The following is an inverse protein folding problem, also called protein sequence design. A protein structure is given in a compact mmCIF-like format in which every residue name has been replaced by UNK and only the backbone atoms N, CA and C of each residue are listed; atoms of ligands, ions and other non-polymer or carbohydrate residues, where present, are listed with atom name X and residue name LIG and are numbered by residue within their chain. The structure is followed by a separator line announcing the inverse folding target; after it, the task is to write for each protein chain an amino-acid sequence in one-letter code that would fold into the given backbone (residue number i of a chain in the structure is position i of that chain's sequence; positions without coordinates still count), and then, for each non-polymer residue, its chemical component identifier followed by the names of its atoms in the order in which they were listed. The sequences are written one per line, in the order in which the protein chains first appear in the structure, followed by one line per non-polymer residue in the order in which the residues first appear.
data_IF_718815436619
#
_entry.id   IF_718815436619
#
_cell.length_a   1.000
_cell.length_b   1.000
_cell.length_c   1.000
_cell.angle_alpha   90.00
_cell.angle_beta   90.00
_cell.angle_gamma   90.00
#
_symmetry.space_group_name_H-M   'P 1'
#
loop_
_entity.id
_entity.type
_entity.pdbx_description
1 polymer ?
#
# COMPACT_ATOMS: atom_id res chain seq x y z
N UNK A 1 -30.95 42.41 -32.94
CA UNK A 1 -29.61 43.60 -32.98
C UNK A 1 -28.51 42.87 -32.13
N UNK A 2 -27.17 42.14 -33.36
CA UNK A 2 -26.48 41.26 -33.29
C UNK A 2 -25.18 42.40 -32.03
N UNK A 3 -24.45 41.36 -30.67
CA UNK A 3 -23.27 42.10 -30.43
C UNK A 3 -22.35 40.79 -29.80
N UNK A 4 -21.63 40.59 -30.56
CA UNK A 4 -20.10 40.83 -30.70
C UNK A 4 -19.27 40.44 -29.73
N UNK A 5 -18.82 39.34 -29.68
CA UNK A 5 -17.39 38.81 -29.32
C UNK A 5 -16.26 39.57 -28.06
N UNK A 6 -15.92 38.89 -27.16
CA UNK A 6 -14.58 38.94 -26.54
C UNK A 6 -13.89 37.40 -26.31
N UNK A 7 -12.92 37.78 -26.73
CA UNK A 7 -11.89 36.22 -26.47
C UNK A 7 -10.92 37.14 -25.60
N UNK A 8 -10.31 35.99 -24.35
CA UNK A 8 -9.62 36.23 -23.19
C UNK A 8 -8.54 35.35 -23.87
N UNK A 9 -7.86 35.56 -24.49
CA UNK A 9 -6.19 35.12 -24.27
C UNK A 9 -5.38 34.27 -23.07
N UNK A 10 -5.06 33.06 -23.44
CA UNK A 10 -3.89 32.35 -22.43
C UNK A 10 -2.75 33.31 -21.86
N UNK A 11 -2.46 32.61 -21.19
CA UNK A 11 -1.16 33.46 -20.92
C UNK A 11 -0.22 32.22 -20.04
N UNK A 12 0.70 31.76 -20.75
CA UNK A 12 1.73 30.87 -19.64
C UNK A 12 2.80 31.07 -18.94
N UNK A 13 2.79 31.38 -17.41
CA UNK A 13 4.25 31.65 -16.60
C UNK A 13 5.13 30.79 -16.62
N UNK A 14 6.03 31.49 -17.11
CA UNK A 14 7.76 31.15 -17.28
C UNK A 14 7.93 31.10 -15.96
N UNK A 15 8.58 30.09 -15.59
CA UNK A 15 9.03 30.44 -14.39
C UNK A 15 10.95 29.69 -14.44
N UNK A 16 11.88 30.48 -14.51
CA UNK A 16 13.37 30.55 -14.24
C UNK A 16 13.76 29.82 -13.48
N UNK A 17 14.88 28.91 -13.94
CA UNK A 17 15.67 28.68 -12.80
C UNK A 17 16.83 29.17 -12.14
N UNK A 18 17.40 28.66 -10.89
CA UNK A 18 18.54 29.51 -10.37
C UNK A 18 19.65 28.18 -10.03
N UNK A 19 20.92 28.52 -10.51
CA UNK A 19 21.84 27.89 -9.91
C UNK A 19 22.37 28.12 -9.09
N UNK A 20 22.70 27.00 -8.25
CA UNK A 20 24.53 27.54 -7.52
C UNK A 20 24.61 28.12 -6.01
N UNK A 21 25.13 26.85 -5.00
CA UNK A 21 25.60 27.69 -4.39
C UNK A 21 26.99 26.27 -3.72
N UNK A 22 28.06 26.26 -3.68
CA UNK A 22 28.75 26.05 -2.87
C UNK A 22 29.24 26.61 -1.67
N UNK A 23 29.48 25.96 -0.93
CA UNK A 23 30.47 26.35 0.36
C UNK A 23 31.05 25.30 1.15
N UNK A 24 32.32 25.27 0.55
CA UNK A 24 33.25 24.44 1.62
C UNK A 24 33.50 24.70 2.75
N UNK A 25 33.66 24.31 4.14
CA UNK A 25 34.22 24.11 5.27
C UNK A 25 34.89 23.62 5.76
N UNK A 26 36.49 23.96 5.40
CA UNK A 26 37.31 23.26 6.06
C UNK A 26 37.96 24.06 7.46
N UNK A 27 37.96 23.61 8.39
CA UNK A 27 38.86 23.94 10.00
C UNK A 27 39.49 23.37 10.48
N UNK A 28 41.14 23.34 10.45
CA UNK A 28 41.84 22.73 11.20
C UNK A 28 42.14 23.41 12.30
N UNK A 29 42.10 22.84 13.59
CA UNK A 29 42.24 23.56 14.68
C UNK A 29 43.26 22.92 15.80
N UNK A 30 44.36 22.55 16.26
CA UNK A 30 45.41 21.93 16.81
C UNK A 30 44.93 22.51 18.11
N UNK A 31 45.68 21.74 19.63
CA UNK A 31 45.76 22.60 21.11
C UNK A 31 44.83 21.23 21.39
N UNK A 32 45.68 20.97 22.80
CA UNK A 32 47.04 20.84 23.41
C UNK A 32 46.88 19.78 24.70
N UNK A 33 48.17 19.28 24.48
CA UNK A 33 48.50 18.26 25.42
C UNK A 33 48.49 19.21 26.95
N UNK A 34 48.05 18.90 27.91
CA UNK A 34 48.61 19.03 29.14
C UNK A 34 48.38 18.07 29.95
N UNK A 35 49.32 16.98 31.20
CA UNK A 35 49.48 16.43 31.85
C UNK A 35 49.81 16.25 32.91
N UNK A 36 48.71 16.26 33.88
CA UNK A 36 48.60 16.48 35.73
C UNK A 36 48.45 15.40 36.07
N UNK A 37 48.48 14.36 36.79
CA UNK A 37 48.59 13.19 37.55
C UNK A 37 47.45 13.73 38.94
N UNK A 38 47.00 12.92 39.26
CA UNK A 38 46.23 13.09 40.56
C UNK A 38 45.96 11.39 40.81
N UNK A 39 46.02 11.15 42.22
CA UNK A 39 46.45 9.53 42.46
C UNK A 39 44.96 8.41 42.24
N UNK A 40 45.25 7.50 42.49
CA UNK A 40 44.12 6.60 42.47
C UNK A 40 43.56 6.51 43.93
N UNK A 41 42.28 6.46 43.84
CA UNK A 41 41.22 6.40 44.51
C UNK A 41 39.95 5.22 43.94
N UNK A 42 40.82 4.39 45.19
CA UNK A 42 40.16 2.74 44.67
C UNK A 42 38.73 3.13 45.24
N UNK A 43 37.73 3.35 44.44
CA UNK A 43 36.33 3.05 44.33
C UNK A 43 35.88 1.81 44.35
N UNK A 44 35.62 0.66 44.46
CA UNK A 44 34.79 -0.36 44.08
C UNK A 44 33.72 0.03 43.64
N UNK A 45 33.39 0.37 42.46
CA UNK A 45 31.83 0.62 41.57
C UNK A 45 31.89 -0.56 40.88
N UNK A 46 31.19 -1.49 41.54
CA UNK A 46 30.20 -2.70 40.88
C UNK A 46 29.54 -2.05 39.67
N UNK A 47 30.17 -2.22 38.37
CA UNK A 47 29.65 -1.71 37.12
C UNK A 47 28.87 -2.93 36.48
N UNK A 48 27.92 -3.04 36.91
CA UNK A 48 27.01 -4.15 36.43
C UNK A 48 27.02 -3.57 34.50
N UNK A 49 27.81 -4.94 33.92
CA UNK A 49 27.57 -4.78 32.70
C UNK A 49 25.81 -4.45 32.21
N UNK A 50 25.85 -3.27 31.72
CA UNK A 50 24.80 -2.78 31.15
C UNK A 50 24.56 -3.51 29.99
N UNK A 51 24.09 -4.60 29.58
CA UNK A 51 23.77 -5.62 28.54
C UNK A 51 23.38 -5.01 27.12
N UNK A 52 24.29 -4.88 26.18
CA UNK A 52 23.51 -4.11 24.97
C UNK A 52 22.24 -5.02 24.43
N UNK A 53 21.30 -3.87 24.66
CA UNK A 53 20.13 -4.26 24.11
C UNK A 53 20.27 -4.80 22.59
N UNK A 54 20.20 -5.83 21.98
CA UNK A 54 20.33 -6.80 21.05
C UNK A 54 18.87 -6.75 20.66
N UNK A 55 18.11 -5.96 19.84
CA UNK A 55 16.49 -5.36 19.65
C UNK A 55 16.73 -6.20 18.02
N UNK A 56 17.27 -6.88 17.91
CA UNK A 56 17.27 -7.61 16.54
C UNK A 56 16.81 -9.41 16.76
N UNK A 57 14.90 -8.93 17.20
CA UNK A 57 14.08 -10.29 16.21
C UNK A 57 14.39 -9.60 15.11
N UNK A 58 14.67 -10.52 14.39
CA UNK A 58 14.91 -10.62 12.87
C UNK A 58 13.18 -11.32 12.46
N UNK A 59 12.37 -10.24 11.62
CA UNK A 59 11.26 -10.46 11.02
C UNK A 59 11.66 -11.70 10.35
N UNK A 60 11.78 -12.58 10.65
CA UNK A 60 11.17 -14.01 9.60
C UNK A 60 10.51 -13.75 8.25
N UNK A 61 10.16 -12.28 8.07
CA UNK A 61 9.72 -12.33 6.59
C UNK A 61 10.67 -12.10 5.53
N UNK A 62 10.75 -13.10 4.65
CA UNK A 62 12.10 -12.92 3.63
C UNK A 62 11.52 -11.51 3.19
N UNK A 63 12.58 -10.61 3.61
CA UNK A 63 12.57 -9.30 2.44
C UNK A 63 12.94 -9.33 0.90
N UNK A 64 12.68 -9.41 0.07
CA UNK A 64 12.61 -9.04 -1.30
C UNK A 64 12.82 -8.15 -1.95
N UNK A 65 13.55 -7.96 -2.76
CA UNK A 65 13.87 -6.42 -3.54
C UNK A 65 13.73 -7.15 -4.37
N UNK A 66 12.56 -5.97 -5.62
CA UNK A 66 12.73 -6.05 -6.95
C UNK A 66 13.73 -5.40 -8.13
N UNK A 67 13.56 -6.04 -8.72
CA UNK A 67 15.58 -5.91 -9.47
C UNK A 67 14.53 -6.21 -11.07
N UNK A 68 15.20 -5.70 -12.21
CA UNK A 68 15.00 -5.36 -13.39
C UNK A 68 16.16 -6.07 -14.10
N UNK A 69 16.33 -7.16 -14.59
CA UNK A 69 17.42 -7.54 -15.15
C UNK A 69 18.06 -6.70 -16.90
N UNK A 70 18.76 -6.29 -16.92
CA UNK A 70 19.72 -5.59 -17.87
C UNK A 70 19.99 -7.24 -18.64
N UNK A 71 20.92 -8.41 -18.50
CA UNK A 71 21.69 -9.03 -19.34
C UNK A 71 20.54 -10.20 -18.68
N UNK A 72 20.82 -11.43 -19.78
CA UNK A 72 20.34 -12.71 -19.23
C UNK A 72 20.85 -13.45 -18.35
N UNK A 73 20.06 -13.74 -17.26
CA UNK A 73 21.14 -14.92 -15.99
C UNK A 73 19.73 -16.11 -15.77
N UNK A 74 21.16 -17.03 -16.12
CA UNK A 74 20.51 -18.06 -15.49
C UNK A 74 19.85 -18.34 -14.06
N UNK A 75 18.44 -18.96 -13.97
CA UNK A 75 18.02 -19.45 -13.49
C UNK A 75 16.99 -18.30 -12.70
N UNK A 76 17.44 -16.98 -12.74
CA UNK A 76 16.74 -16.08 -13.02
C UNK A 76 15.16 -15.21 -14.06
N UNK A 77 15.98 -15.00 -14.81
CA UNK A 77 14.96 -14.57 -15.66
C UNK A 77 15.63 -14.24 -17.19
N UNK A 78 14.80 -13.26 -18.46
CA UNK A 78 15.52 -12.76 -19.41
C UNK A 78 15.68 -11.55 -19.06
N UNK A 79 15.94 -10.54 -20.22
CA UNK A 79 16.62 -9.45 -20.65
C UNK A 79 15.59 -8.33 -20.19
N UNK A 80 15.03 -7.21 -19.42
CA UNK A 80 14.23 -6.38 -18.73
C UNK A 80 13.39 -7.07 -18.09
N UNK A 81 13.48 -8.65 -17.66
CA UNK A 81 11.97 -9.11 -16.90
C UNK A 81 12.04 -8.31 -15.37
N UNK A 82 11.37 -8.31 -14.61
CA UNK A 82 11.29 -7.89 -12.99
C UNK A 82 11.89 -8.70 -12.30
N UNK A 83 12.56 -8.93 -11.51
CA UNK A 83 12.68 -10.27 -10.54
C UNK A 83 12.34 -9.82 -9.03
N UNK A 84 11.84 -10.25 -8.12
CA UNK A 84 12.06 -10.34 -6.93
C UNK A 84 13.16 -11.13 -6.03
N UNK A 85 14.05 -10.64 -5.60
CA UNK A 85 15.43 -11.43 -5.43
C UNK A 85 15.30 -11.03 -4.22
N UNK A 86 15.99 -11.70 -3.45
CA UNK A 86 16.80 -11.66 -2.07
C UNK A 86 18.07 -10.39 -2.23
N UNK A 87 17.90 -9.27 -1.27
CA UNK A 87 18.83 -8.27 -1.03
C UNK A 87 20.16 -8.60 -0.74
N UNK A 88 20.35 -9.77 -0.58
CA UNK A 88 21.75 -9.97 -0.13
C UNK A 88 22.39 -10.27 -1.63
N UNK A 89 21.56 -11.41 -2.96
CA UNK A 89 21.63 -11.54 -4.14
C UNK A 89 21.87 -10.06 -4.88
N UNK A 90 20.99 -9.41 -4.88
CA UNK A 90 21.03 -7.82 -5.70
C UNK A 90 22.41 -7.40 -5.23
N UNK A 91 22.24 -6.79 -4.22
CA UNK A 91 23.89 -5.81 -3.75
C UNK A 91 25.33 -6.77 -3.59
N UNK A 92 25.60 -7.96 -3.64
CA UNK A 92 26.64 -8.62 -3.96
C UNK A 92 27.14 -9.24 -4.97
N UNK A 93 26.00 -9.40 -6.09
CA UNK A 93 26.30 -9.63 -7.14
C UNK A 93 25.41 -9.58 -8.39
N UNK A 94 24.57 -9.01 -8.71
CA UNK A 94 23.49 -8.86 -9.80
C UNK A 94 24.02 -6.99 -10.24
N UNK A 95 23.84 -6.43 -9.19
CA UNK A 95 24.79 -5.36 -8.83
C UNK A 95 26.02 -4.53 -8.98
N UNK A 96 26.82 -5.23 -8.32
CA UNK A 96 28.47 -4.73 -9.25
C UNK A 96 28.62 -4.87 -10.77
N UNK A 97 27.75 -6.21 -10.84
CA UNK A 97 28.17 -6.63 -12.41
C UNK A 97 27.39 -6.08 -13.59
N UNK A 98 26.55 -4.99 -13.08
CA UNK A 98 25.55 -4.24 -14.29
C UNK A 98 24.58 -5.05 -14.49
N UNK A 99 24.49 -6.35 -14.11
CA UNK A 99 23.34 -7.51 -14.50
C UNK A 99 21.67 -6.71 -14.12
N UNK A 100 21.97 -5.83 -13.23
CA UNK A 100 20.11 -5.74 -13.08
C UNK A 100 20.54 -4.15 -12.44
N UNK A 101 19.38 -3.80 -12.26
CA UNK A 101 19.05 -2.75 -12.15
C UNK A 101 18.05 -2.43 -11.10
N UNK A 102 18.14 -1.67 -9.96
CA UNK A 102 16.90 -1.47 -8.98
C UNK A 102 15.58 -1.14 -9.34
N UNK A 103 14.81 -1.51 -8.74
CA UNK A 103 13.45 -0.58 -9.76
C UNK A 103 12.55 -0.25 -8.20
N UNK A 104 12.44 1.09 -7.99
CA UNK A 104 12.34 1.70 -7.24
C UNK A 104 10.75 0.99 -7.15
N UNK A 105 10.22 0.68 -5.71
CA UNK A 105 8.88 0.52 -5.27
C UNK A 105 8.04 1.36 -5.53
N UNK A 106 7.60 1.85 -6.61
CA UNK A 106 6.38 3.21 -6.81
C UNK A 106 5.25 2.26 -6.75
N UNK A 107 3.96 2.40 -6.48
CA UNK A 107 2.54 1.68 -6.34
C UNK A 107 2.04 1.95 -7.81
N UNK A 108 2.99 1.80 -8.66
CA UNK A 108 2.91 1.59 -10.56
C UNK A 108 1.84 0.11 -10.38
N UNK A 109 0.27 -0.04 -10.57
CA UNK A 109 0.07 -1.09 -11.07
C UNK A 109 -0.06 -1.70 -12.10
N UNK A 110 1.33 -1.66 -13.09
CA UNK A 110 1.56 -1.57 -14.50
C UNK A 110 2.16 -3.32 -14.40
N UNK A 111 2.55 -4.23 -13.82
CA UNK A 111 2.99 -5.57 -14.16
C UNK A 111 2.90 -6.23 -12.87
N UNK A 112 2.66 -7.43 -12.28
CA UNK A 112 2.31 -8.02 -11.49
C UNK A 112 4.28 -8.75 -11.76
N UNK A 113 4.61 -8.33 -10.85
CA UNK A 113 6.18 -9.37 -10.93
C UNK A 113 5.88 -10.08 -10.66
N UNK A 114 6.69 -11.18 -11.73
CA UNK A 114 6.38 -12.42 -11.39
C UNK A 114 7.41 -12.90 -10.68
N UNK A 115 7.13 -14.25 -9.37
CA UNK A 115 8.27 -14.43 -8.49
C UNK A 115 8.76 -15.60 -9.63
N UNK A 116 10.55 -15.17 -9.69
CA UNK A 116 11.22 -16.02 -9.91
C UNK A 116 11.09 -17.41 -9.26
N UNK A 117 10.47 -18.69 -10.18
CA UNK A 117 10.12 -20.32 -10.02
C UNK A 117 11.71 -20.34 -10.07
N UNK A 118 12.59 -20.93 -9.38
CA UNK A 118 13.39 -21.71 -10.53
C UNK A 118 12.70 -23.15 -11.13
N UNK A 119 13.42 -22.37 -12.42
CA UNK A 119 12.86 -23.19 -13.56
C UNK A 119 13.15 -24.98 -13.17
N UNK A 120 12.72 -25.82 -12.44
CA UNK A 120 12.88 -26.97 -12.57
C UNK A 120 12.70 -27.69 -14.08
N UNK A 121 13.36 -28.48 -14.93
CA UNK A 121 13.27 -28.75 -16.25
C UNK A 121 11.09 -29.64 -15.81
N UNK A 122 10.86 -29.00 -17.21
CA UNK A 122 9.58 -29.37 -16.89
C UNK A 122 9.51 -31.33 -17.90
N UNK A 123 9.09 -32.00 -16.79
CA UNK A 123 8.55 -32.97 -17.03
C UNK A 123 7.03 -33.84 -16.39
N UNK A 124 6.00 -33.32 -16.68
CA UNK A 124 5.30 -34.04 -15.87
C UNK A 124 4.25 -33.51 -15.00
N UNK A 125 3.44 -32.77 -15.20
CA UNK A 125 2.48 -31.91 -13.99
C UNK A 125 1.12 -31.36 -15.05
N UNK A 126 0.61 -33.09 -14.98
CA UNK A 126 -1.02 -33.07 -15.57
C UNK A 126 -1.25 -33.09 -13.94
N UNK A 127 -1.86 -31.56 -13.62
CA UNK A 127 -3.18 -31.78 -12.45
C UNK A 127 -4.16 -31.05 -12.91
N UNK A 128 -5.72 -31.42 -12.52
CA UNK A 128 -6.84 -31.21 -13.86
C UNK A 128 -7.01 -29.62 -12.37
N UNK A 129 -6.94 -28.92 -13.18
CA UNK A 129 -7.60 -27.43 -13.16
C UNK A 129 -8.83 -27.74 -12.24
N UNK A 130 -8.98 -28.52 -11.06
CA UNK A 130 -10.55 -28.44 -10.41
C UNK A 130 -10.75 -26.63 -10.43
N UNK A 131 -11.15 -25.45 -11.18
CA UNK A 131 -12.10 -24.53 -10.75
C UNK A 131 -13.11 -25.11 -10.41
N UNK A 132 -13.62 -25.44 -9.65
CA UNK A 132 -14.62 -25.78 -8.64
C UNK A 132 -15.61 -24.25 -8.97
N UNK A 133 -17.00 -23.90 -10.16
CA UNK A 133 -17.33 -22.79 -9.64
C UNK A 133 -18.46 -23.32 -8.51
N UNK A 134 -17.78 -22.28 -7.70
CA UNK A 134 -18.68 -22.55 -6.11
C UNK A 134 -20.33 -22.43 -6.45
N UNK A 135 -21.59 -22.83 -5.95
CA UNK A 135 -22.50 -22.50 -6.22
C UNK A 135 -22.95 -20.82 -5.97
N UNK A 136 -23.41 -20.22 -6.86
CA UNK A 136 -23.33 -18.99 -6.97
C UNK A 136 -25.20 -18.94 -6.68
N UNK A 137 -25.32 -18.87 -5.19
CA UNK A 137 -27.11 -18.64 -4.52
C UNK A 137 -26.89 -16.95 -5.25
N UNK A 138 -28.23 -17.55 -5.95
CA UNK A 138 -28.78 -16.29 -6.23
C UNK A 138 -29.32 -15.21 -5.21
N UNK A 139 -28.44 -13.90 -4.78
CA UNK A 139 -28.54 -12.95 -3.96
C UNK A 139 -30.01 -12.52 -4.53
N UNK A 140 -30.52 -12.49 -3.07
CA UNK A 140 -32.37 -12.36 -3.33
C UNK A 140 -31.89 -10.12 -3.06
N UNK A 141 -32.29 -10.26 -3.71
CA UNK A 141 -32.20 -8.71 -4.42
C UNK A 141 -32.97 -7.73 -3.37
N UNK A 142 -33.82 -8.42 -2.77
CA UNK A 142 -35.02 -7.58 -1.85
C UNK A 142 -34.60 -7.55 -0.70
N UNK A 143 -33.27 -8.47 -0.54
CA UNK A 143 -32.33 -7.97 1.09
C UNK A 143 -31.42 -6.86 0.23
N UNK A 144 -30.78 -6.51 -0.73
CA UNK A 144 -30.37 -5.25 -0.90
C UNK A 144 -31.10 -4.64 -0.68
N UNK A 145 -32.22 -4.02 -0.94
CA UNK A 145 -33.15 -2.65 -1.35
C UNK A 145 -33.75 -2.96 0.20
N UNK A 146 -33.56 -3.89 1.34
CA UNK A 146 -33.56 -3.78 2.77
C UNK A 146 -32.91 -3.16 3.30
N UNK A 147 -31.63 -2.82 2.89
CA UNK A 147 -30.55 -2.12 3.61
C UNK A 147 -31.08 -0.81 4.06
N UNK A 148 -30.28 -0.46 5.47
CA UNK A 148 -30.41 1.17 5.85
C UNK A 148 -29.53 1.86 4.58
N UNK A 149 -29.82 2.71 4.25
CA UNK A 149 -29.29 4.22 2.96
C UNK A 149 -27.89 4.87 4.11
N UNK A 150 -27.67 4.55 5.27
CA UNK A 150 -26.86 4.47 6.52
C UNK A 150 -26.19 3.67 7.03
N UNK A 151 -24.91 3.51 6.54
CA UNK A 151 -24.33 2.44 8.01
C UNK A 151 -23.28 3.12 9.10
N UNK A 152 -24.00 3.52 10.17
CA UNK A 152 -22.69 4.31 11.26
C UNK A 152 -21.82 3.18 11.97
N UNK A 153 -20.59 4.15 11.58
CA UNK A 153 -19.41 3.26 12.38
C UNK A 153 -19.13 3.70 13.76
N UNK A 154 -18.63 3.49 14.96
CA UNK A 154 -18.99 3.76 15.60
C UNK A 154 -17.19 3.99 16.43
N UNK A 155 -16.13 4.87 16.03
CA UNK A 155 -14.92 4.77 15.67
C UNK A 155 -14.04 5.66 16.88
N UNK A 156 -13.16 5.45 17.12
CA UNK A 156 -12.38 6.54 17.87
C UNK A 156 -11.63 7.29 17.36
N UNK A 157 -11.51 8.93 18.11
CA UNK A 157 -10.52 9.55 17.73
C UNK A 157 -9.02 9.70 18.03
N UNK A 158 -8.46 10.19 17.59
CA UNK A 158 -7.13 10.85 18.61
C UNK A 158 -7.23 12.07 19.48
N UNK A 159 -7.86 12.62 19.45
CA UNK A 159 -8.42 13.51 19.76
C UNK A 159 -9.84 13.76 20.02
N UNK A 160 -10.53 15.00 20.74
CA UNK A 160 -11.51 15.34 20.83
C UNK A 160 -12.06 15.93 20.44
N UNK A 161 -10.87 17.22 19.97
CA UNK A 161 -11.02 18.44 19.01
C UNK A 161 -10.69 17.40 17.22
N UNK A 162 -10.22 16.63 17.13
CA UNK A 162 -9.59 15.88 15.48
C UNK A 162 -10.85 15.09 14.92
N UNK A 163 -10.64 15.31 13.70
CA UNK A 163 -11.48 14.52 12.70
C UNK A 163 -10.74 13.35 12.26
N UNK A 164 -9.41 12.85 12.72
CA UNK A 164 -8.34 12.01 12.65
C UNK A 164 -8.86 10.91 13.50
N UNK A 165 -9.01 9.33 12.48
CA UNK A 165 -9.43 8.24 13.36
C UNK A 165 -8.33 7.64 14.50
N UNK A 166 -8.19 6.99 14.91
CA UNK A 166 -7.49 5.89 15.60
C UNK A 166 -7.56 4.75 15.71
N UNK A 167 -6.86 4.42 14.02
CA UNK A 167 -7.36 3.57 13.17
C UNK A 167 -7.36 3.97 10.90
N UNK A 168 -7.93 2.68 10.63
CA UNK A 168 -8.53 3.24 9.56
C UNK A 168 -9.70 1.90 9.21
N UNK A 169 -11.02 2.74 8.82
CA UNK A 169 -11.72 1.92 8.35
C UNK A 169 -11.91 1.29 6.81
N UNK A 170 -11.89 0.14 6.05
CA UNK A 170 -11.35 -0.69 5.49
C UNK A 170 -13.06 -0.98 4.79
N UNK A 171 -12.95 -1.61 2.97
CA UNK A 171 -14.12 -2.01 2.79
C UNK A 171 -14.19 -3.49 3.24
N UNK A 172 -13.34 -4.13 3.75
CA UNK A 172 -13.40 -5.69 4.81
C UNK A 172 -14.30 -5.24 6.03
N UNK A 173 -14.28 -3.76 6.84
CA UNK A 173 -15.23 -3.73 7.62
C UNK A 173 -16.56 -3.42 7.13
N UNK A 174 -16.51 -2.68 6.19
CA UNK A 174 -17.87 -2.10 5.42
C UNK A 174 -18.42 -3.73 5.58
N UNK A 175 -17.99 -5.01 4.48
CA UNK A 175 -18.59 -6.14 3.71
C UNK A 175 -18.61 -6.94 5.26
N UNK A 176 -18.05 -6.31 6.55
CA UNK A 176 -18.03 -7.56 7.55
C UNK A 176 -19.36 -6.91 8.36
N UNK A 177 -19.54 -5.75 8.13
CA UNK A 177 -21.06 -4.96 9.03
C UNK A 177 -22.26 -5.46 7.87
N UNK A 178 -21.95 -5.35 5.99
CA UNK A 178 -23.26 -6.24 5.89
C UNK A 178 -23.29 -7.31 5.69
N UNK A 179 -22.52 -8.44 6.30
CA UNK A 179 -22.53 -9.51 6.76
C UNK A 179 -23.79 -10.08 7.72
N UNK A 180 -23.90 -8.53 8.66
CA UNK A 180 -24.35 -8.83 10.02
C UNK A 180 -26.22 -8.55 9.56
N UNK A 181 -25.95 -8.02 8.24
CA UNK A 181 -27.43 -8.21 7.29
C UNK A 181 -27.90 -9.08 6.69
N UNK A 182 -27.06 -10.44 6.62
CA UNK A 182 -27.57 -11.40 6.13
C UNK A 182 -27.15 -11.50 4.20
N UNK A 183 -26.36 -10.65 3.95
CA UNK A 183 -25.03 -10.35 3.05
C UNK A 183 -23.96 -11.43 2.93
N UNK A 184 -24.05 -12.46 2.43
CA UNK A 184 -22.57 -13.07 2.55
C UNK A 184 -21.28 -12.86 1.89
N UNK A 185 -20.11 -12.66 2.41
CA UNK A 185 -19.16 -12.51 2.25
C UNK A 185 -18.53 -13.26 0.95
N UNK A 186 -18.41 -12.81 -0.22
CA UNK A 186 -18.43 -13.34 -1.26
C UNK A 186 -19.69 -13.63 -2.32
N UNK A 187 -20.57 -13.26 -2.25
CA UNK A 187 -21.94 -12.54 -2.93
C UNK A 187 -22.17 -11.09 -3.53
N UNK A 188 -21.29 -10.38 -2.43
CA UNK A 188 -21.40 -8.75 -2.70
C UNK A 188 -20.09 -8.80 -2.95
N UNK A 189 -19.77 -7.69 -4.19
CA UNK A 189 -18.87 -6.81 -4.38
C UNK A 189 -18.94 -5.26 -3.80
N UNK A 190 -18.22 -5.22 -2.94
CA UNK A 190 -18.03 -3.89 -2.39
C UNK A 190 -16.80 -2.91 -2.57
N UNK A 191 -17.24 -1.76 -3.49
CA UNK A 191 -16.32 -0.48 -3.90
C UNK A 191 -16.76 1.18 -3.34
N UNK A 192 -15.72 1.74 -3.14
CA UNK A 192 -15.88 2.93 -3.05
C UNK A 192 -16.59 3.64 -4.48
N UNK A 193 -17.21 4.58 -4.06
CA UNK A 193 -18.05 5.92 -5.37
C UNK A 193 -16.79 6.38 -5.60
N UNK A 194 -16.32 7.37 -5.19
CA UNK A 194 -14.75 8.20 -5.53
C UNK A 194 -13.65 7.83 -5.23
N UNK A 195 -13.27 7.04 -4.46
CA UNK A 195 -11.92 6.70 -3.83
C UNK A 195 -11.31 5.28 -4.33
N UNK A 196 -9.69 5.35 -4.36
CA UNK A 196 -9.56 3.53 -4.79
C UNK A 196 -10.15 2.83 -3.72
N UNK A 197 -10.02 1.47 -3.92
CA UNK A 197 -10.72 -0.08 -3.52
C UNK A 197 -9.43 -0.30 -2.34
N UNK A 198 -8.53 0.21 -2.61
CA UNK A 198 -7.14 0.34 -1.47
C UNK A 198 -7.30 0.99 -0.53
N UNK A 199 -7.90 2.60 -0.69
CA UNK A 199 -7.84 3.50 0.08
C UNK A 199 -9.04 3.35 1.05
N UNK A 200 -8.45 4.07 2.77
CA UNK A 200 -8.70 3.47 3.83
C UNK A 200 -9.48 4.90 4.45
N UNK A 201 -10.45 4.70 4.70
CA UNK A 201 -10.80 6.28 5.63
C UNK A 201 -10.52 5.96 6.99
N UNK A 202 -9.79 7.59 6.88
CA UNK A 202 -8.89 7.65 8.47
C UNK A 202 -9.53 9.01 8.83
N UNK A 203 -10.52 10.01 8.43
CA UNK A 203 -10.88 10.85 9.23
C UNK A 203 -12.47 10.66 8.98
N UNK A 204 -13.03 11.38 10.44
CA UNK A 204 -15.02 11.51 10.19
C UNK A 204 -14.92 12.00 9.02
N UNK A 205 -16.94 11.42 8.86
CA UNK A 205 -17.05 11.72 7.34
C UNK A 205 -17.91 10.77 6.70
N UNK A 206 -18.78 11.15 5.58
CA UNK A 206 -19.55 10.48 5.06
C UNK A 206 -18.45 9.99 3.64
N UNK A 207 -18.82 8.83 3.71
CA UNK A 207 -18.14 8.43 2.21
C UNK A 207 -18.95 7.43 1.83
N UNK A 208 -19.41 7.29 0.02
CA UNK A 208 -20.48 6.81 -0.51
C UNK A 208 -20.19 5.24 -0.95
N UNK A 209 -20.65 4.21 -0.82
CA UNK A 209 -20.11 3.05 -0.90
C UNK A 209 -21.17 2.48 -1.78
N UNK A 210 -20.47 1.89 -2.76
CA UNK A 210 -21.23 0.93 -4.14
C UNK A 210 -21.81 -0.61 -3.64
N UNK A 211 -22.55 -1.32 -3.48
CA UNK A 211 -23.13 -2.60 -3.44
C UNK A 211 -23.37 -3.03 -4.66
N UNK A 212 -22.62 -3.94 -5.22
CA UNK A 212 -23.28 -4.77 -6.59
C UNK A 212 -23.02 -6.71 -6.41
N UNK A 213 -24.00 -7.63 -6.60
CA UNK A 213 -24.07 -8.61 -6.51
C UNK A 213 -22.56 -9.04 -7.09
N UNK A 214 -22.20 -10.08 -6.51
CA UNK A 214 -20.77 -10.72 -7.63
C UNK A 214 -21.42 -11.51 -8.06
N UNK A 215 -20.89 -11.47 -9.45
CA UNK A 215 -21.18 -11.95 -10.40
C UNK A 215 -21.96 -11.26 -11.77
N UNK A 216 -22.08 -9.85 -11.19
CA UNK A 216 -22.50 -8.98 -12.01
C UNK A 216 -21.23 -8.25 -12.63
N UNK A 217 -20.03 -9.03 -13.01
CA UNK A 217 -18.78 -8.48 -13.35
C UNK A 217 -18.80 -8.39 -14.75
N UNK A 218 -19.16 -6.90 -15.25
CA UNK A 218 -19.12 -6.97 -16.94
C UNK A 218 -18.14 -7.63 -17.55
N UNK A 219 -18.70 -8.72 -18.16
CA UNK A 219 -18.36 -9.23 -19.59
C UNK A 219 -18.49 -8.47 -20.85
N UNK A 220 -17.53 -8.22 -21.44
CA UNK A 220 -17.56 -7.49 -22.43
C UNK A 220 -18.82 -8.68 -23.21
N UNK A 221 -19.95 -7.78 -24.35
CA UNK A 221 -20.91 -8.45 -24.83
C UNK A 221 -21.93 -8.41 -24.02
N UNK A 222 -22.90 -7.07 -24.09
CA UNK A 222 -24.21 -7.29 -25.17
C UNK A 222 -25.47 -7.29 -24.37
N UNK A 223 -25.01 -7.15 -23.10
CA UNK A 223 -26.69 -7.33 -22.53
C UNK A 223 -27.06 -6.22 -21.64
N UNK A 224 -27.78 -5.51 -21.12
CA UNK A 224 -28.27 -4.49 -20.03
C UNK A 224 -28.46 -4.66 -19.35
N UNK A 225 -28.31 -5.81 -18.77
CA UNK A 225 -29.44 -6.49 -17.48
C UNK A 225 -28.21 -5.10 -16.35
N UNK A 226 -29.29 -4.00 -16.02
CA UNK A 226 -29.44 -3.27 -15.08
C UNK A 226 -29.02 -4.01 -13.83
N UNK A 227 -27.43 -3.98 -13.55
CA UNK A 227 -27.00 -4.38 -12.62
C UNK A 227 -27.49 -3.28 -11.27
N UNK A 228 -28.58 -3.54 -10.82
CA UNK A 228 -29.00 -2.62 -9.47
C UNK A 228 -27.71 -2.47 -8.58
N UNK A 229 -27.09 -1.30 -9.16
CA UNK A 229 -26.20 -0.72 -7.59
C UNK A 229 -27.05 -0.07 -6.78
N UNK A 230 -26.82 -0.18 -5.32
CA UNK A 230 -27.47 0.16 -4.46
C UNK A 230 -26.09 1.25 -3.73
N UNK A 231 -26.44 2.61 -3.97
CA UNK A 231 -25.50 3.23 -3.07
C UNK A 231 -26.09 3.51 -1.35
N UNK A 232 -24.97 2.83 -0.80
CA UNK A 232 -25.02 3.64 0.25
C UNK A 232 -24.23 4.27 1.25
N UNK A 233 -24.83 5.53 2.45
CA UNK A 233 -23.78 6.14 2.94
C UNK A 233 -23.38 5.72 4.01
N UNK A 234 -21.12 5.51 4.06
CA UNK A 234 -21.24 5.29 5.42
C UNK A 234 -20.67 6.32 6.26
N UNK A 235 -21.30 6.26 7.34
CA UNK A 235 -20.91 7.41 8.38
C UNK A 235 -19.83 7.01 9.72
N UNK A 236 -18.89 7.59 9.63
CA UNK A 236 -18.11 7.24 10.83
C UNK A 236 -18.30 8.16 12.38
N UNK A 237 -19.68 7.56 13.14
CA UNK A 237 -19.57 8.24 14.17
C UNK A 237 -18.47 8.55 15.13
N UNK A 238 -18.33 9.55 16.10
CA UNK A 238 -17.64 9.40 17.33
C UNK A 238 -17.71 8.55 18.48
N UNK A 239 -17.20 7.67 18.53
CA UNK A 239 -17.31 6.82 20.21
C UNK A 239 -16.85 7.56 21.19
N UNK A 240 -18.05 7.97 21.65
CA UNK A 240 -17.99 9.21 23.05
C UNK A 240 -17.20 7.76 24.84
N UNK A 241 -16.09 8.67 25.10
CA UNK A 241 -15.52 7.93 25.88
C UNK A 241 -16.18 8.08 27.12
N UNK A 242 -16.56 6.76 27.73
CA UNK A 242 -17.59 7.13 29.20
C UNK A 242 -16.54 6.90 30.04
#
# INVERSE_FOLDING_TARGET
MIGSTSLSVLRPLLVPRSLAASSSFSVRGLFSANWLTIPPFSMEMILAPKAPFITSARSLVKREVLVELLEDVDGLGLIQDRVAVAPGRARNQLLPNRQARYVPWKRNSQREPRKAEPRAPSLLSAFPSTSSPAPTAPLDLSLLLSLPPTLSFPLRTTSPSSSALHGSLTLGDVQSRLAEFGLVPGSIEVSWRDHDDAERMKELGVWAVVVRPAGAVGGEAGEITEAREVAIDVEVTRLEQV
#
